data_IF_457495223899
#
_entry.id   IF_457495223899
#
_cell.length_a   1.000
_cell.length_b   1.000
_cell.length_c   1.000
_cell.angle_alpha   90.00
_cell.angle_beta   90.00
_cell.angle_gamma   90.00
#
_symmetry.space_group_name_H-M   'P 1'
#
loop_
_entity.id
_entity.type
_entity.pdbx_description
1 polymer ?
#
# COMPACT_ATOMS: atom_id res chain seq x y z
N UNK A 1 -11.57 5.80 2.41
CA UNK A 1 -12.24 5.07 3.02
C UNK A 1 -11.81 3.80 3.41
N UNK A 2 -10.34 3.36 2.35
CA UNK A 2 -9.74 1.95 2.27
C UNK A 2 -8.95 2.46 3.63
N UNK A 3 -8.36 3.39 4.51
CA UNK A 3 -7.14 3.14 5.36
C UNK A 3 -8.15 2.33 6.57
N UNK A 4 -9.26 2.80 6.93
CA UNK A 4 -10.09 2.62 8.30
C UNK A 4 -10.69 1.33 7.97
N UNK A 5 -11.16 1.15 7.10
CA UNK A 5 -12.36 -0.06 7.15
C UNK A 5 -11.38 -1.24 6.10
N UNK A 6 -10.29 -1.47 5.58
CA UNK A 6 -9.97 -2.34 5.28
C UNK A 6 -7.43 -2.77 5.71
N UNK A 7 -7.19 -1.26 6.41
CA UNK A 7 -5.98 -1.48 5.97
C UNK A 7 -5.52 -1.54 7.78
N UNK A 8 -6.15 -0.86 8.37
CA UNK A 8 -6.50 -0.85 9.72
C UNK A 8 -6.57 -1.93 10.20
N UNK A 9 -7.90 -2.66 10.04
CA UNK A 9 -7.89 -4.05 10.85
C UNK A 9 -7.27 -5.07 10.28
N UNK A 10 -6.65 -5.24 9.10
CA UNK A 10 -5.27 -6.26 8.99
C UNK A 10 -4.27 -5.84 9.59
N UNK A 11 -3.70 -4.86 10.07
CA UNK A 11 -2.64 -4.87 10.85
C UNK A 11 -2.58 -4.49 12.07
N UNK A 12 -4.04 -4.54 13.10
CA UNK A 12 -4.18 -4.97 14.00
C UNK A 12 -3.91 -5.85 14.65
N UNK A 13 -4.32 -7.03 13.89
CA UNK A 13 -3.93 -8.30 13.65
C UNK A 13 -2.46 -8.89 14.29
N UNK A 14 -1.68 -7.99 13.88
CA UNK A 14 0.26 -8.64 13.94
C UNK A 14 0.34 -7.71 15.34
N UNK A 15 1.14 -8.59 16.01
CA UNK A 15 1.61 -7.92 17.51
C UNK A 15 2.62 -6.17 17.10
N UNK A 16 3.21 -6.84 15.60
CA UNK A 16 4.27 -5.54 15.60
C UNK A 16 3.99 -5.62 14.42
N UNK A 17 4.41 -4.26 13.78
CA UNK A 17 4.17 -4.04 12.19
C UNK A 17 5.53 -4.36 12.23
N UNK A 18 6.90 -4.28 12.42
CA UNK A 18 8.28 -4.41 12.33
C UNK A 18 8.78 -6.04 12.32
N UNK A 19 7.59 -7.11 12.88
CA UNK A 19 7.69 -7.86 12.98
C UNK A 19 7.48 -8.40 11.38
N UNK A 20 6.25 -8.12 10.77
CA UNK A 20 5.42 -8.56 9.50
C UNK A 20 6.08 -7.80 8.32
N UNK A 21 7.15 -6.54 8.72
CA UNK A 21 8.16 -5.75 7.98
C UNK A 21 8.88 -6.80 7.46
N UNK A 22 9.74 -7.50 8.82
CA UNK A 22 10.99 -8.38 8.80
C UNK A 22 10.69 -9.46 7.40
N UNK A 23 9.30 -10.06 7.79
CA UNK A 23 8.94 -11.27 7.51
C UNK A 23 8.55 -10.89 6.17
N UNK A 24 8.19 -10.02 5.34
CA UNK A 24 7.98 -9.81 3.75
C UNK A 24 9.12 -9.41 3.32
N UNK A 25 9.48 -8.49 3.49
CA UNK A 25 10.48 -7.72 2.98
C UNK A 25 11.04 -8.82 1.59
N UNK A 26 12.24 -9.88 1.88
CA UNK A 26 12.50 -10.63 1.02
C UNK A 26 11.07 -11.43 0.30
N UNK A 27 10.23 -11.10 0.35
CA UNK A 27 8.93 -11.77 -0.46
C UNK A 27 8.84 -11.91 -1.77
N UNK A 28 8.74 -12.63 -2.43
CA UNK A 28 8.02 -12.00 -4.09
C UNK A 28 6.82 -11.95 -4.07
N UNK A 29 6.33 -11.09 -5.17
CA UNK A 29 5.27 -10.57 -5.25
C UNK A 29 3.94 -11.69 -4.95
N UNK A 30 4.14 -12.55 -5.58
CA UNK A 30 3.07 -13.87 -5.54
C UNK A 30 3.06 -14.11 -3.82
N UNK A 31 4.09 -14.48 -3.24
CA UNK A 31 3.74 -14.59 -1.71
C UNK A 31 3.34 -13.63 -0.90
N UNK A 32 3.34 -12.32 -1.61
CA UNK A 32 3.07 -11.06 -1.03
C UNK A 32 1.06 -11.28 -0.96
N UNK A 33 0.77 -11.79 -2.11
CA UNK A 33 -0.52 -11.50 -2.56
C UNK A 33 -1.34 -12.78 -1.52
N UNK A 34 -0.70 -13.82 -1.04
CA UNK A 34 -0.72 -14.56 -0.02
C UNK A 34 -0.77 -14.43 1.32
N UNK A 35 0.00 -13.15 1.87
CA UNK A 35 0.18 -12.99 3.10
C UNK A 35 -0.40 -11.99 3.56
N UNK A 36 -0.58 -11.11 2.56
CA UNK A 36 -1.36 -9.76 2.71
C UNK A 36 -2.70 -9.28 1.85
N UNK A 37 -3.40 -10.40 0.87
CA UNK A 37 -4.27 -10.88 0.79
C UNK A 37 -4.88 -9.79 -0.50
N UNK A 38 -6.00 -9.22 -0.41
CA UNK A 38 -6.72 -8.43 -1.35
C UNK A 38 -5.80 -7.09 -0.92
N UNK A 39 -5.52 -6.27 -1.59
CA UNK A 39 -5.29 -5.29 -1.60
C UNK A 39 -3.78 -5.34 -1.36
N UNK A 40 -3.05 -6.10 -1.39
CA UNK A 40 -1.54 -6.23 -1.50
C UNK A 40 -0.32 -5.51 -1.75
N UNK A 41 -0.71 -4.57 -2.62
CA UNK A 41 0.08 -3.37 -2.88
C UNK A 41 -0.24 -2.20 -2.13
N UNK A 42 -1.42 -1.92 -2.01
CA UNK A 42 -1.89 -0.98 -0.88
C UNK A 42 -1.43 -1.14 0.64
N UNK A 43 -1.43 -2.29 1.15
CA UNK A 43 -0.89 -2.85 2.12
C UNK A 43 0.41 -2.48 2.77
N UNK A 44 1.12 -3.15 1.77
CA UNK A 44 2.68 -3.28 1.13
C UNK A 44 3.20 -1.09 1.54
N UNK A 45 2.38 -0.54 0.74
CA UNK A 45 3.10 0.74 0.48
C UNK A 45 2.55 1.41 2.34
N UNK A 46 1.62 1.15 2.97
CA UNK A 46 1.70 1.62 4.35
C UNK A 46 2.42 0.94 5.37
N UNK A 47 2.77 -0.49 4.99
CA UNK A 47 4.00 -1.34 5.60
C UNK A 47 5.32 -0.04 5.33
N UNK A 48 5.62 0.12 4.27
CA UNK A 48 6.78 0.40 3.62
C UNK A 48 6.94 1.66 5.03
N UNK A 49 5.82 2.96 4.54
CA UNK A 49 6.13 4.20 4.73
C UNK A 49 6.40 4.51 6.80
N UNK A 50 4.99 3.21 7.02
CA UNK A 50 5.22 3.31 8.67
C UNK A 50 6.71 2.98 9.15
N UNK A 51 7.36 1.79 8.37
CA UNK A 51 8.59 1.40 9.16
C UNK A 51 9.84 1.90 8.53
N UNK A 52 9.42 3.27 8.60
CA UNK A 52 10.62 4.27 7.98
C UNK A 52 11.51 3.36 6.22
N UNK A 53 10.60 2.70 5.49
CA UNK A 53 11.67 2.06 4.19
C UNK A 53 12.08 3.14 3.33
N UNK A 54 13.06 2.85 3.16
CA UNK A 54 13.65 3.81 2.27
C UNK A 54 13.49 3.86 0.17
N UNK A 55 13.07 2.91 0.29
CA UNK A 55 11.73 2.26 -1.16
C UNK A 55 10.79 2.61 -1.41
N UNK A 56 9.88 3.50 0.05
CA UNK A 56 8.43 3.98 -0.10
C UNK A 56 8.04 4.19 -1.02
N UNK A 57 8.88 5.62 -1.37
CA UNK A 57 8.77 6.76 -2.34
C UNK A 57 8.70 6.03 -3.58
N UNK A 58 9.85 5.24 -4.06
CA UNK A 58 9.70 4.85 -5.49
C UNK A 58 8.27 3.85 -5.51
N UNK A 59 8.66 3.10 -4.82
CA UNK A 59 7.28 2.28 -4.56
C UNK A 59 5.96 2.58 -4.75
N UNK A 60 5.43 3.75 -3.70
CA UNK A 60 3.87 4.74 -4.19
C UNK A 60 4.18 4.84 -4.85
N UNK A 61 5.23 5.75 -5.95
CA UNK A 61 5.29 6.48 -6.93
C UNK A 61 4.57 5.76 -8.28
N UNK A 62 5.61 4.57 -8.48
CA UNK A 62 5.34 3.74 -9.15
C UNK A 62 3.84 2.93 -9.31
N UNK A 63 3.57 2.49 -8.02
CA UNK A 63 1.90 1.95 -7.68
C UNK A 63 0.88 3.27 -8.32
N UNK A 64 1.16 4.66 -8.07
CA UNK A 64 0.38 5.58 -8.20
C UNK A 64 0.58 6.14 -9.85
N UNK A 65 1.16 5.83 -10.55
CA UNK A 65 1.59 5.61 -12.23
C UNK A 65 1.07 5.04 -12.79
N UNK A 66 1.24 3.69 -12.19
CA UNK A 66 0.17 2.52 -12.93
C UNK A 66 -1.09 2.36 -12.90
N UNK A 67 -1.70 3.29 -11.68
CA UNK A 67 -3.20 3.05 -11.48
C UNK A 67 -3.37 4.49 -12.48
N UNK A 68 -3.22 5.46 -12.28
CA UNK A 68 -3.07 6.25 -13.40
C UNK A 68 -2.98 5.78 -15.08
N UNK A 69 -2.27 5.39 -15.31
CA UNK A 69 -2.03 4.80 -16.90
C UNK A 69 -3.42 4.13 -17.06
N UNK A 70 -3.83 2.99 -16.47
CA UNK A 70 -5.20 2.14 -16.10
C UNK A 70 -6.31 3.12 -16.08
N UNK A 71 -6.19 4.10 -15.60
CA UNK A 71 -7.53 5.01 -15.91
C UNK A 71 -7.54 5.80 -16.67
N UNK A 72 -6.56 6.03 -17.46
CA UNK A 72 -5.87 7.21 -18.62
C UNK A 72 -6.26 6.07 -19.70
N UNK A 73 -6.19 4.73 -19.70
CA UNK A 73 -6.76 3.66 -20.58
C UNK A 73 -8.01 3.59 -20.74
N UNK A 74 -8.93 3.85 -19.59
CA UNK A 74 -9.95 3.67 -19.98
C UNK A 74 -10.57 4.27 -18.49
N UNK A 75 -11.39 5.23 -18.82
CA UNK A 75 -11.48 5.77 -17.64
C UNK A 75 -13.06 5.84 -17.16
N UNK A 76 -13.72 5.04 -17.81
CA UNK A 76 -15.32 4.58 -17.78
C UNK A 76 -15.34 3.78 -16.98
N UNK A 77 -14.54 2.34 -17.02
CA UNK A 77 -14.09 1.16 -16.29
C UNK A 77 -14.36 1.74 -14.65
N UNK A 78 -14.95 1.12 -13.95
CA UNK A 78 -15.97 1.51 -12.74
C UNK A 78 -14.25 0.67 -11.38
N UNK A 79 -13.71 0.16 -11.88
CA UNK A 79 -12.89 -0.54 -11.00
C UNK A 79 -11.33 0.68 -11.47
N UNK A 80 -11.03 0.58 -12.93
CA UNK A 80 -9.77 1.92 -12.76
C UNK A 80 -10.29 2.97 -12.38
N UNK A 81 -11.33 3.67 -12.33
CA UNK A 81 -11.70 4.75 -11.39
C UNK A 81 -11.85 4.71 -9.79
N UNK A 82 -12.24 3.62 -9.69
CA UNK A 82 -11.76 3.26 -7.92
C UNK A 82 -10.20 3.01 -7.46
N UNK A 83 -9.92 2.00 -8.52
CA UNK A 83 -8.13 2.14 -7.98
C UNK A 83 -7.58 3.62 -7.97
N UNK A 84 -7.44 4.13 -9.28
CA UNK A 84 -6.65 5.57 -9.33
C UNK A 84 -7.32 6.16 -8.26
N UNK A 85 -8.95 6.85 -7.82
CA UNK A 85 -8.99 7.13 -6.55
C UNK A 85 -8.79 6.97 -5.40
N UNK A 86 -8.18 5.60 -4.96
CA UNK A 86 -8.04 5.10 -3.72
C UNK A 86 -6.48 5.27 -3.79
N UNK A 87 -5.70 4.72 -4.93
CA UNK A 87 -4.24 5.05 -5.24
C UNK A 87 -3.67 6.88 -4.85
N UNK A 88 -4.34 7.60 -5.18
CA UNK A 88 -4.61 9.26 -5.13
C UNK A 88 -4.95 9.26 -3.65
N UNK A 89 -5.76 8.98 -2.72
CA UNK A 89 -6.21 9.00 -1.82
C UNK A 89 -4.76 8.37 -0.75
N UNK A 90 -4.26 7.60 -0.94
CA UNK A 90 -3.58 6.51 -0.17
C UNK A 90 -2.05 7.27 -0.18
N UNK A 91 -1.86 7.58 -1.66
CA UNK A 91 0.22 8.35 -1.39
C UNK A 91 -0.39 9.64 -0.12
N UNK A 92 -1.52 10.29 -0.84
CA UNK A 92 -1.79 11.74 -0.36
C UNK A 92 -1.96 12.02 1.33
N UNK A 93 -1.96 10.50 2.06
CA UNK A 93 -2.37 10.52 3.35
C UNK A 93 -1.13 10.16 3.59
N UNK A 94 -0.18 8.96 3.05
CA UNK A 94 0.94 8.63 3.33
C UNK A 94 1.87 9.72 3.63
N UNK A 95 2.29 10.15 2.49
CA UNK A 95 3.40 11.37 1.84
C UNK A 95 3.27 12.79 3.36
N UNK A 96 1.45 12.42 3.79
CA UNK A 96 2.02 13.42 5.60
C UNK A 96 1.67 12.68 6.32
N UNK A 97 1.99 11.08 6.57
CA UNK A 97 2.35 10.37 7.54
C UNK A 97 3.32 10.40 8.09
N UNK A 98 3.83 10.42 9.50
CA UNK A 98 5.32 10.48 9.51
C UNK A 98 5.25 8.84 9.97
N UNK A 99 6.12 8.24 10.08
CA UNK A 99 6.64 6.53 10.48
C UNK A 99 6.52 6.45 11.54
N UNK A 100 6.62 5.46 12.06
CA UNK A 100 6.31 5.38 13.45
C UNK A 100 7.23 4.17 13.95
N UNK A 101 7.99 3.51 13.07
CA UNK A 101 9.20 2.34 13.22
C UNK A 101 10.34 3.18 12.71
N UNK A 102 11.34 3.54 13.41
CA UNK A 102 12.84 3.90 12.78
C UNK A 102 13.26 2.68 12.62
N UNK A 103 13.31 1.61 11.11
CA UNK A 103 14.05 0.37 11.01
C UNK A 103 15.75 1.36 10.49
#
# INVERSE_FOLDING_TARGET
MFFSNEALPFFEKWHNLNVLYEYIKDKTEDELWEILGQFAPMKKAVILRLCNDSNYQSFMDNYFQKQKEYFEEDPEDIDNIRYYNVAKELKEILDKTEPIYNL
#
